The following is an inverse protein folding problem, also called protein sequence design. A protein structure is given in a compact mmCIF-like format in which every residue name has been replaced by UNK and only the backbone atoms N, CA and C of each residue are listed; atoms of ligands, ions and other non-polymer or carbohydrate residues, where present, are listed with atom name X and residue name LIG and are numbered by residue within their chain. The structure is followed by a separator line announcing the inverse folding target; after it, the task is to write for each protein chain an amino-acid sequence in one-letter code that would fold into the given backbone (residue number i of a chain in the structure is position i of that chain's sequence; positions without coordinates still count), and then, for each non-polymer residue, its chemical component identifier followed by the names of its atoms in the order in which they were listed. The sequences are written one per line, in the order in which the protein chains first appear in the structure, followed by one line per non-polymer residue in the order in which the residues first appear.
data_IF_604376789745
#
_entry.id   IF_604376789745
#
_cell.length_a   1.000
_cell.length_b   1.000
_cell.length_c   1.000
_cell.angle_alpha   90.00
_cell.angle_beta   90.00
_cell.angle_gamma   90.00
#
_symmetry.space_group_name_H-M   'P 1'
#
loop_
_entity.id
_entity.type
_entity.pdbx_description
1 polymer ?
#
# COMPACT_ATOMS: atom_id res chain seq x y z
N UNK A 1 -4.72 13.83 -17.19
CA UNK A 1 -4.28 14.63 -15.90
C UNK A 1 -2.88 14.67 -15.47
N UNK A 2 -1.98 14.53 -16.42
CA UNK A 2 -0.44 14.42 -16.38
C UNK A 2 -0.37 14.84 -14.62
N UNK A 3 -0.25 13.33 -14.09
CA UNK A 3 0.69 12.85 -13.18
C UNK A 3 1.86 13.08 -13.25
N UNK A 4 2.70 14.40 -12.65
CA UNK A 4 4.00 14.06 -12.55
C UNK A 4 4.89 12.69 -12.33
N UNK A 5 5.72 12.99 -13.49
CA UNK A 5 6.71 11.66 -13.10
C UNK A 5 7.34 11.62 -11.70
N UNK A 6 6.63 11.25 -10.65
CA UNK A 6 7.12 11.29 -9.28
C UNK A 6 8.25 10.24 -9.52
N UNK A 7 9.71 10.47 -9.03
CA UNK A 7 10.67 9.66 -8.91
C UNK A 7 11.03 9.77 -7.42
N UNK A 8 11.22 8.68 -6.67
CA UNK A 8 12.13 8.23 -5.66
C UNK A 8 13.14 6.87 -6.13
N UNK A 9 14.48 7.89 -5.49
CA UNK A 9 15.67 7.21 -5.13
C UNK A 9 16.03 6.87 -6.53
N UNK A 10 15.93 7.33 -7.86
CA UNK A 10 15.67 7.41 -8.94
C UNK A 10 15.04 5.72 -9.78
N UNK A 11 14.28 5.85 -9.12
CA UNK A 11 13.07 4.87 -9.50
C UNK A 11 11.53 5.73 -9.77
N UNK A 12 11.20 5.85 -11.19
CA UNK A 12 10.18 6.36 -11.85
C UNK A 12 8.91 6.19 -10.92
N UNK A 13 8.05 6.78 -10.64
CA UNK A 13 6.83 5.35 -9.82
C UNK A 13 5.63 5.60 -11.01
N UNK A 14 5.70 4.49 -11.18
CA UNK A 14 4.96 4.14 -12.57
C UNK A 14 3.47 3.61 -11.98
N UNK A 15 2.61 3.19 -10.51
CA UNK A 15 1.56 2.74 -10.17
C UNK A 15 1.77 3.50 -9.02
N UNK A 16 0.46 3.48 -8.27
CA UNK A 16 0.02 3.82 -6.91
C UNK A 16 -1.15 3.67 -6.66
N UNK A 17 -1.57 3.35 -5.46
CA UNK A 17 -3.03 2.99 -4.16
C UNK A 17 -2.67 3.38 -3.09
N UNK A 18 -4.10 4.48 -2.82
CA UNK A 18 -3.74 4.53 -1.28
C UNK A 18 -4.80 3.84 -0.87
N UNK A 19 -4.22 3.23 0.56
CA UNK A 19 -5.25 2.27 1.09
C UNK A 19 -5.41 2.57 2.86
N UNK A 20 -6.91 3.65 3.37
CA UNK A 20 -6.52 4.24 4.49
C UNK A 20 -5.33 5.24 4.36
N UNK A 21 -4.29 4.94 5.60
CA UNK A 21 -3.52 6.14 5.66
C UNK A 21 -2.50 5.89 5.24
N UNK A 22 -2.38 4.62 4.12
CA UNK A 22 -1.13 4.12 3.76
C UNK A 22 -1.41 4.51 1.94
N UNK A 23 -0.22 4.46 1.45
CA UNK A 23 0.15 4.89 0.09
C UNK A 23 1.14 3.43 -0.73
N UNK A 24 1.10 2.53 -1.13
CA UNK A 24 1.67 2.01 -2.34
C UNK A 24 1.97 2.23 -3.18
N UNK A 25 2.87 2.04 -3.57
CA UNK A 25 3.65 2.67 -4.82
C UNK A 25 4.60 1.37 -5.86
N UNK A 26 4.52 1.47 -7.02
CA UNK A 26 5.65 0.30 -8.01
C UNK A 26 6.67 1.75 -8.52
N UNK A 27 7.79 1.35 -8.24
CA UNK A 27 8.80 2.45 -8.90
C UNK A 27 9.53 1.63 -10.32
N UNK A 28 10.07 1.74 -10.94
CA UNK A 28 10.80 1.26 -12.25
C UNK A 28 12.07 1.99 -12.74
N UNK A 29 13.35 1.44 -12.77
CA UNK A 29 14.29 1.81 -12.98
C UNK A 29 15.45 0.93 -13.27
N UNK A 30 14.94 1.14 -15.22
CA UNK A 30 15.69 0.19 -15.83
C UNK A 30 17.06 -0.23 -16.15
N UNK A 31 17.72 1.08 -15.32
CA UNK A 31 18.91 1.44 -15.23
C UNK A 31 19.80 0.80 -14.34
N UNK A 32 19.19 0.17 -13.33
CA UNK A 32 19.58 -0.85 -12.39
C UNK A 32 19.13 -2.31 -12.67
N UNK A 33 19.66 -3.63 -13.23
CA UNK A 33 19.90 -4.20 -13.56
C UNK A 33 19.01 -5.54 -12.85
N UNK A 34 19.82 -5.26 -11.47
CA UNK A 34 19.70 -5.93 -10.20
C UNK A 34 18.09 -6.27 -9.88
N UNK A 35 17.57 -5.09 -9.86
CA UNK A 35 16.41 -4.71 -8.70
C UNK A 35 15.63 -3.56 -9.93
N UNK A 36 15.54 -3.86 -10.80
CA UNK A 36 14.98 -2.95 -12.18
C UNK A 36 12.93 -2.59 -11.43
N UNK A 37 13.10 -3.03 -10.11
CA UNK A 37 11.57 -2.58 -9.86
C UNK A 37 11.42 -2.67 -8.53
N UNK A 38 10.34 -1.37 -7.64
CA UNK A 38 10.68 -1.70 -6.45
C UNK A 38 9.59 -1.51 -5.89
N UNK A 39 8.69 -2.18 -4.61
CA UNK A 39 7.61 -1.43 -3.92
C UNK A 39 7.86 -0.65 -3.03
N UNK A 40 7.13 0.60 -2.73
CA UNK A 40 7.24 1.46 -1.56
C UNK A 40 5.92 1.36 -0.59
N UNK A 41 5.88 1.87 0.20
CA UNK A 41 4.73 2.84 1.27
C UNK A 41 5.52 3.52 1.78
N UNK A 42 4.54 4.74 2.02
CA UNK A 42 4.21 5.87 2.74
C UNK A 42 3.22 6.02 3.68
N UNK A 43 3.19 7.35 4.50
CA UNK A 43 1.86 7.34 5.42
C UNK A 43 1.67 8.44 4.95
N UNK A 44 0.14 8.48 3.95
CA UNK A 44 -0.22 10.05 3.77
C UNK A 44 -0.28 10.95 4.66
N UNK A 45 -0.78 10.72 5.98
CA UNK A 45 -1.12 11.51 6.97
C UNK A 45 -0.16 12.76 7.10
N UNK A 46 1.17 12.13 7.52
CA UNK A 46 1.90 12.98 8.03
C UNK A 46 3.16 13.54 6.54
N UNK A 47 3.08 12.51 5.91
CA UNK A 47 3.80 12.36 4.52
C UNK A 47 3.96 12.01 3.68
N UNK A 48 2.93 11.75 2.32
CA UNK A 48 2.24 11.06 1.19
C UNK A 48 3.63 11.10 0.76
N UNK A 49 4.82 11.56 0.50
CA UNK A 49 6.07 10.95 -0.49
C UNK A 49 7.20 10.75 0.26
N UNK A 50 7.12 10.17 1.89
CA UNK A 50 8.30 9.58 2.48
C UNK A 50 8.25 8.29 2.67
N UNK A 51 8.27 7.81 1.94
CA UNK A 51 8.57 5.93 1.79
C UNK A 51 9.50 5.97 2.93
N UNK A 52 8.44 5.11 3.39
CA UNK A 52 9.12 4.39 4.89
C UNK A 52 9.89 2.86 4.73
N UNK A 53 9.42 1.95 4.07
CA UNK A 53 9.34 0.68 3.62
C UNK A 53 9.16 0.43 1.79
N UNK A 54 10.31 -0.40 1.94
CA UNK A 54 9.85 -1.64 0.64
C UNK A 54 10.53 -2.30 0.24
N UNK A 55 9.94 -3.01 -0.66
CA UNK A 55 10.60 -4.39 -1.69
C UNK A 55 11.23 -4.34 -2.99
N UNK A 56 12.15 -4.26 -3.12
CA UNK A 56 13.10 -4.65 -4.74
C UNK A 56 12.82 -5.70 -5.26
N UNK A 57 12.27 -5.84 -6.55
CA UNK A 57 11.53 -6.43 -7.39
C UNK A 57 12.99 -6.91 -8.86
N UNK A 58 13.16 -8.33 -8.74
CA UNK A 58 13.97 -8.27 -10.27
C UNK A 58 13.24 -8.42 -11.58
N UNK A 59 11.91 -8.56 -11.38
CA UNK A 59 10.76 -8.55 -12.17
C UNK A 59 9.06 -7.71 -12.14
N UNK A 60 8.62 -7.03 -13.03
CA UNK A 60 7.29 -6.38 -13.07
C UNK A 60 6.29 -7.32 -12.73
N UNK A 61 5.80 -8.36 -12.66
CA UNK A 61 4.91 -9.30 -12.45
C UNK A 61 5.45 -9.49 -10.49
N UNK A 62 6.54 -9.59 -10.52
CA UNK A 62 6.83 -9.65 -8.49
C UNK A 62 6.58 -8.26 -8.16
N UNK A 63 6.65 -7.23 -8.98
CA UNK A 63 6.43 -6.18 -7.77
C UNK A 63 5.07 -5.96 -7.98
N UNK A 64 4.54 -6.38 -8.96
CA UNK A 64 2.85 -6.26 -9.06
C UNK A 64 1.78 -7.48 -8.18
N UNK A 65 2.89 -8.43 -7.89
CA UNK A 65 2.23 -9.37 -6.94
C UNK A 65 2.59 -8.50 -5.44
N UNK A 66 3.88 -8.21 -5.71
CA UNK A 66 4.19 -7.98 -4.50
C UNK A 66 2.82 -6.61 -4.06
N UNK A 67 2.74 -5.56 -4.74
CA UNK A 67 2.32 -4.65 -4.90
C UNK A 67 0.56 -4.97 -4.69
N UNK A 68 -0.26 -6.19 -5.08
CA UNK A 68 -1.04 -6.50 -4.85
C UNK A 68 -1.31 -7.08 -3.33
N UNK A 69 -0.30 -7.82 -2.75
CA UNK A 69 -0.34 -8.79 -1.48
C UNK A 69 -0.44 -7.51 -0.91
N UNK A 70 0.01 -6.26 -0.26
CA UNK A 70 0.47 -5.19 0.44
C UNK A 70 -1.28 -4.50 0.80
N UNK A 71 -1.49 -4.16 -0.55
CA UNK A 71 -2.74 -3.60 -0.43
C UNK A 71 -4.09 -3.84 -0.28
N UNK A 72 -4.02 -5.79 0.04
CA UNK A 72 -5.23 -6.29 0.52
C UNK A 72 -4.90 -6.78 1.61
N UNK A 73 -3.60 -6.72 2.41
CA UNK A 73 -3.19 -6.97 3.44
C UNK A 73 -3.56 -5.96 4.26
N UNK A 74 -3.24 -4.70 4.18
CA UNK A 74 -3.91 -3.10 4.48
C UNK A 74 -5.20 -3.15 4.39
N UNK A 75 -5.80 -3.56 3.75
CA UNK A 75 -7.34 -3.41 3.41
C UNK A 75 -8.02 -4.57 4.44
N UNK A 76 -7.58 -5.81 4.65
CA UNK A 76 -8.16 -6.43 5.35
C UNK A 76 -7.62 -6.07 6.85
N UNK A 77 -6.59 -5.61 7.37
CA UNK A 77 -6.34 -5.62 8.43
C UNK A 77 -7.11 -4.12 8.67
N UNK A 78 -7.82 -3.40 8.16
CA UNK A 78 -8.77 -2.22 8.37
C UNK A 78 -9.98 -2.74 8.58
N UNK A 79 -10.24 -3.77 8.09
CA UNK A 79 -11.80 -4.08 7.77
C UNK A 79 -11.53 -4.74 9.31
N UNK A 80 -10.68 -5.60 9.92
CA UNK A 80 -10.72 -6.05 11.24
C UNK A 80 -10.78 -5.31 12.40
N UNK A 81 -9.84 -4.06 12.14
CA UNK A 81 -10.42 -3.07 12.81
C UNK A 81 -11.13 -2.23 13.43
N UNK A 82 -11.76 -2.08 12.05
CA UNK A 82 -13.39 -1.66 11.96
C UNK A 82 -14.63 -2.49 12.79
N UNK A 83 -14.01 -4.05 12.75
CA UNK A 83 -15.17 -4.52 13.53
C UNK A 83 -15.05 -4.58 15.14
N UNK A 84 -13.37 -4.45 15.28
CA UNK A 84 -13.27 -5.09 16.88
C UNK A 84 -13.68 -3.25 17.40
N UNK A 85 -14.03 -2.16 16.60
CA UNK A 85 -14.37 -1.38 16.78
C UNK A 85 -15.64 -0.91 17.07
N UNK A 86 -16.33 -1.73 16.59
CA UNK A 86 -18.39 -1.72 16.64
C UNK A 86 -18.85 -1.66 18.30
N UNK A 87 -19.31 -1.19 18.25
CA UNK A 87 -20.35 -1.40 19.91
C UNK A 87 -20.74 -3.03 20.07
N UNK A 88 -20.45 -3.63 20.83
CA UNK A 88 -21.41 -5.06 20.70
C UNK A 88 -22.44 -4.34 21.39
N UNK A 89 -23.54 -4.31 20.75
CA UNK A 89 -25.51 -4.26 21.17
C UNK A 89 -25.07 -5.54 21.95
N UNK A 90 -25.26 -5.58 23.02
CA UNK A 90 -25.85 -7.12 23.73
C UNK A 90 -27.21 -7.49 23.54
N UNK A 91 -27.50 -8.20 22.87
CA UNK A 91 -28.77 -9.12 22.33
C UNK A 91 -28.78 -9.05 23.53
N UNK A 92 -30.36 -8.05 23.41
CA UNK A 92 -30.96 -8.23 24.59
C UNK A 92 -32.39 -9.26 24.82
N UNK A 93 -32.09 -10.39 25.18
CA UNK A 93 -32.94 -11.62 24.86
C UNK A 93 -34.07 -11.28 25.63
N UNK A 94 -35.24 -11.13 24.92
CA UNK A 94 -36.38 -11.17 25.17
C UNK A 94 -37.09 -12.65 26.55
N UNK A 95 -36.51 -12.19 27.61
CA UNK A 95 -37.99 -13.05 28.32
C UNK A 95 -39.28 -12.94 28.16
N UNK A 96 -39.50 -13.68 27.65
CA UNK A 96 -41.36 -13.57 27.59
C UNK A 96 -41.55 -15.17 28.45
#
# INVERSE_FOLDING_TARGET
MNEQNQVNEGYTIIESMTVGNARFVIGENLNNPAAPYVTWQANIKNAPDNFFWGHYCATKLGAVADFGRRITEEAEFLRERAKSKAPQIPERGEER
#
